data_IF_150571880748
#
_entry.id   IF_150571880748
#
_cell.length_a   1.000
_cell.length_b   1.000
_cell.length_c   1.000
_cell.angle_alpha   90.00
_cell.angle_beta   90.00
_cell.angle_gamma   90.00
#
_symmetry.space_group_name_H-M   'P 1'
#
loop_
_entity.id
_entity.type
_entity.pdbx_description
1 polymer ?
2 non-polymer ?
3 water ?
#
# COMPACT_ATOMS: atom_id res chain seq x y z
N UNK A 3 31.10 19.48 -25.56
CA UNK A 3 30.09 18.63 -24.92
C UNK A 3 29.28 19.38 -23.86
N UNK A 4 27.97 19.17 -23.88
CA UNK A 4 27.08 19.75 -22.90
C UNK A 4 26.20 18.69 -22.24
N UNK A 5 26.11 18.75 -20.91
CA UNK A 5 25.28 17.82 -20.16
C UNK A 5 23.82 18.27 -20.14
N UNK A 6 23.23 18.40 -21.32
CA UNK A 6 21.88 18.92 -21.44
C UNK A 6 20.83 17.81 -21.54
N UNK A 7 19.58 18.20 -21.71
CA UNK A 7 18.49 17.23 -21.75
C UNK A 7 18.65 16.25 -22.93
N UNK A 8 19.00 16.79 -24.09
CA UNK A 8 19.15 15.96 -25.29
C UNK A 8 20.18 14.86 -25.10
N UNK A 9 21.25 15.16 -24.38
CA UNK A 9 22.31 14.19 -24.15
C UNK A 9 21.87 13.17 -23.11
N UNK A 10 20.88 13.53 -22.31
CA UNK A 10 20.47 12.71 -21.17
C UNK A 10 19.14 11.98 -21.36
N UNK A 11 18.49 12.19 -22.50
CA UNK A 11 17.20 11.57 -22.74
C UNK A 11 17.30 10.04 -22.76
N UNK A 12 16.49 9.38 -21.93
CA UNK A 12 16.52 7.91 -21.84
C UNK A 12 16.16 7.25 -23.17
N UNK A 13 16.78 6.10 -23.44
CA UNK A 13 16.41 5.28 -24.57
C UNK A 13 15.37 4.26 -24.11
N UNK A 14 14.10 4.53 -24.41
CA UNK A 14 13.02 3.68 -23.89
C UNK A 14 12.65 2.51 -24.81
N UNK A 15 13.40 2.34 -25.89
CA UNK A 15 13.17 1.21 -26.79
C UNK A 15 13.19 -0.09 -26.00
N UNK A 16 12.29 -1.00 -26.35
CA UNK A 16 12.19 -2.31 -25.70
C UNK A 16 11.49 -2.30 -24.34
N UNK A 17 11.44 -1.14 -23.70
CA UNK A 17 10.82 -1.04 -22.37
C UNK A 17 9.31 -1.18 -22.43
N UNK A 18 8.74 -1.73 -21.35
CA UNK A 18 7.29 -1.86 -21.24
C UNK A 18 6.75 -1.04 -20.09
N UNK A 19 7.42 0.07 -19.80
CA UNK A 19 7.01 0.95 -18.72
C UNK A 19 6.02 2.01 -19.19
N UNK A 20 5.17 2.46 -18.28
CA UNK A 20 4.20 3.49 -18.59
C UNK A 20 4.91 4.80 -18.87
N UNK A 21 5.97 5.06 -18.11
CA UNK A 21 6.71 6.30 -18.20
C UNK A 21 7.20 6.56 -19.63
N UNK A 22 7.76 5.54 -20.26
CA UNK A 22 8.30 5.66 -21.60
C UNK A 22 7.30 6.14 -22.63
N UNK A 23 6.02 5.89 -22.37
CA UNK A 23 4.98 6.28 -23.31
C UNK A 23 4.43 7.68 -23.01
N UNK A 24 4.95 8.31 -21.97
CA UNK A 24 4.49 9.64 -21.59
C UNK A 24 5.63 10.64 -21.54
N UNK A 25 6.82 10.15 -21.21
CA UNK A 25 7.98 11.03 -21.13
C UNK A 25 8.66 11.15 -22.48
N UNK A 26 8.02 11.86 -23.40
CA UNK A 26 8.65 12.19 -24.67
C UNK A 26 9.70 13.27 -24.43
N UNK A 27 10.57 13.50 -25.41
CA UNK A 27 11.65 14.46 -25.21
C UNK A 27 11.13 15.84 -24.90
N UNK A 28 10.01 16.21 -25.52
CA UNK A 28 9.37 17.49 -25.27
C UNK A 28 9.22 17.73 -23.77
N UNK A 29 8.67 16.73 -23.07
CA UNK A 29 8.45 16.83 -21.64
C UNK A 29 9.77 16.78 -20.87
N UNK A 30 10.64 15.86 -21.26
CA UNK A 30 11.93 15.70 -20.59
C UNK A 30 12.69 17.01 -20.54
N UNK A 31 12.82 17.66 -21.69
CA UNK A 31 13.51 18.95 -21.78
C UNK A 31 12.98 19.93 -20.74
N UNK A 32 11.66 19.96 -20.57
CA UNK A 32 11.03 20.88 -19.64
C UNK A 32 11.38 20.54 -18.19
N UNK A 33 11.33 19.26 -17.86
CA UNK A 33 11.51 18.81 -16.48
C UNK A 33 12.98 18.64 -16.09
N UNK A 34 13.85 18.49 -17.09
CA UNK A 34 15.24 18.11 -16.85
C UNK A 34 15.95 18.85 -15.73
N UNK A 35 15.91 20.18 -15.77
CA UNK A 35 16.69 20.97 -14.83
C UNK A 35 15.99 21.29 -13.51
N UNK A 36 14.76 20.82 -13.37
CA UNK A 36 13.96 21.11 -12.19
C UNK A 36 14.41 20.32 -10.97
N UNK A 37 14.17 20.88 -9.79
CA UNK A 37 14.52 20.22 -8.53
C UNK A 37 13.52 20.60 -7.43
N UNK A 38 13.21 19.65 -6.56
CA UNK A 38 12.39 19.95 -5.38
C UNK A 38 13.28 20.58 -4.33
N UNK A 39 12.69 20.98 -3.21
CA UNK A 39 13.46 21.59 -2.13
C UNK A 39 14.48 20.62 -1.54
N UNK A 40 14.30 19.33 -1.80
CA UNK A 40 15.22 18.32 -1.27
C UNK A 40 16.19 17.79 -2.32
N UNK A 41 16.15 18.36 -3.52
CA UNK A 41 17.09 18.01 -4.56
C UNK A 41 16.65 16.83 -5.43
N UNK A 42 15.40 16.41 -5.30
CA UNK A 42 14.88 15.34 -6.13
C UNK A 42 14.73 15.82 -7.57
N UNK A 43 15.30 15.07 -8.51
CA UNK A 43 15.27 15.46 -9.91
C UNK A 43 14.39 14.52 -10.72
N UNK A 44 14.10 14.88 -11.97
CA UNK A 44 13.31 14.03 -12.84
C UNK A 44 14.02 12.71 -13.08
N UNK A 45 15.33 12.77 -13.28
CA UNK A 45 16.12 11.56 -13.48
C UNK A 45 15.91 10.60 -12.32
N UNK A 46 15.89 11.15 -11.11
CA UNK A 46 15.67 10.37 -9.90
C UNK A 46 14.35 9.61 -9.97
N UNK A 47 13.27 10.32 -10.22
CA UNK A 47 11.93 9.71 -10.17
C UNK A 47 11.66 8.68 -11.28
N UNK A 48 12.45 8.72 -12.35
CA UNK A 48 12.25 7.80 -13.47
C UNK A 48 13.34 6.73 -13.57
N UNK A 49 14.35 6.83 -12.72
CA UNK A 49 15.49 5.92 -12.81
C UNK A 49 15.07 4.45 -12.89
N UNK A 50 14.18 4.00 -11.98
CA UNK A 50 13.77 2.59 -12.00
C UNK A 50 13.13 2.19 -13.32
N UNK A 51 12.36 3.07 -13.94
CA UNK A 51 11.71 2.76 -15.21
C UNK A 51 12.76 2.49 -16.29
N UNK A 52 13.85 3.24 -16.24
CA UNK A 52 14.92 3.08 -17.22
C UNK A 52 15.68 1.77 -16.98
N UNK A 53 15.96 1.47 -15.71
CA UNK A 53 16.71 0.28 -15.35
C UNK A 53 15.95 -1.01 -15.68
N UNK A 54 14.62 -0.94 -15.61
CA UNK A 54 13.79 -2.12 -15.79
C UNK A 54 13.11 -2.19 -17.15
N UNK A 55 13.22 -3.34 -17.81
CA UNK A 55 12.63 -3.55 -19.14
C UNK A 55 11.26 -4.19 -19.07
N UNK A 56 10.89 -4.71 -17.90
CA UNK A 56 9.61 -5.36 -17.70
C UNK A 56 8.44 -4.39 -17.76
N UNK A 57 7.25 -4.90 -17.43
CA UNK A 57 6.03 -4.08 -17.45
C UNK A 57 5.82 -3.34 -16.13
N UNK A 58 6.78 -2.49 -15.78
CA UNK A 58 6.75 -1.77 -14.53
C UNK A 58 5.91 -0.50 -14.63
N UNK A 59 5.92 0.28 -13.54
CA UNK A 59 5.42 1.65 -13.58
C UNK A 59 6.64 2.55 -13.68
N UNK A 60 7.68 2.19 -12.93
CA UNK A 60 8.97 2.85 -13.02
C UNK A 60 9.02 4.23 -12.39
N UNK A 61 7.88 4.74 -11.95
CA UNK A 61 7.83 6.08 -11.38
C UNK A 61 7.82 6.03 -9.85
N UNK A 62 8.74 6.75 -9.24
CA UNK A 62 8.81 6.80 -7.78
C UNK A 62 9.16 8.20 -7.30
N UNK A 63 8.50 8.64 -6.24
CA UNK A 63 8.74 9.96 -5.68
C UNK A 63 9.80 9.92 -4.59
N UNK A 64 10.76 10.84 -4.67
CA UNK A 64 11.79 10.96 -3.66
C UNK A 64 11.29 11.71 -2.44
N UNK A 65 10.37 12.65 -2.66
CA UNK A 65 9.77 13.40 -1.56
C UNK A 65 8.34 13.82 -1.92
N UNK A 66 7.67 14.45 -0.97
CA UNK A 66 6.31 14.91 -1.17
C UNK A 66 6.21 15.90 -2.33
N UNK A 67 7.17 16.82 -2.37
CA UNK A 67 7.18 17.88 -3.38
C UNK A 67 7.31 17.35 -4.80
N UNK A 68 7.75 16.09 -4.93
CA UNK A 68 7.89 15.48 -6.25
C UNK A 68 6.60 15.56 -7.05
N UNK A 69 5.47 15.36 -6.38
CA UNK A 69 4.17 15.32 -7.04
C UNK A 69 3.74 16.69 -7.58
N UNK A 70 4.41 17.75 -7.16
CA UNK A 70 4.06 19.08 -7.62
C UNK A 70 5.07 19.60 -8.64
N UNK A 71 6.36 19.37 -8.37
CA UNK A 71 7.40 19.83 -9.28
C UNK A 71 7.40 19.02 -10.57
N UNK A 72 7.07 17.74 -10.45
CA UNK A 72 6.98 16.86 -11.61
C UNK A 72 5.53 16.43 -11.82
N UNK A 73 4.63 17.39 -11.61
CA UNK A 73 3.20 17.16 -11.63
C UNK A 73 2.70 16.57 -12.96
N UNK A 74 3.24 17.04 -14.07
CA UNK A 74 2.70 16.64 -15.37
C UNK A 74 3.08 15.21 -15.72
N UNK A 75 4.20 14.74 -15.19
CA UNK A 75 4.63 13.36 -15.43
C UNK A 75 3.84 12.41 -14.54
N UNK A 76 3.74 12.74 -13.26
CA UNK A 76 2.99 11.92 -12.31
C UNK A 76 1.51 11.83 -12.68
N UNK A 77 0.94 12.95 -13.09
CA UNK A 77 -0.47 12.97 -13.48
C UNK A 77 -0.76 12.07 -14.68
N UNK A 78 0.14 12.06 -15.64
CA UNK A 78 0.00 11.23 -16.83
C UNK A 78 0.00 9.75 -16.44
N UNK A 79 0.98 9.37 -15.63
CA UNK A 79 1.13 8.00 -15.16
C UNK A 79 -0.04 7.61 -14.26
N UNK A 80 -0.35 8.46 -13.28
CA UNK A 80 -1.46 8.22 -12.37
C UNK A 80 -2.76 8.03 -13.13
N UNK A 81 -2.97 8.88 -14.14
CA UNK A 81 -4.16 8.80 -14.97
C UNK A 81 -4.32 7.44 -15.65
N UNK A 82 -3.23 6.94 -16.23
CA UNK A 82 -3.28 5.65 -16.90
C UNK A 82 -3.34 4.49 -15.91
N UNK A 83 -2.49 4.54 -14.88
CA UNK A 83 -2.42 3.45 -13.92
C UNK A 83 -3.74 3.22 -13.21
N UNK A 84 -4.36 4.31 -12.73
CA UNK A 84 -5.60 4.20 -11.97
C UNK A 84 -6.85 4.31 -12.85
N UNK A 85 -6.71 3.90 -14.11
CA UNK A 85 -7.83 3.84 -15.05
C UNK A 85 -8.71 5.09 -15.02
N UNK A 86 -8.12 6.24 -15.33
CA UNK A 86 -8.87 7.48 -15.42
C UNK A 86 -8.82 8.36 -14.18
N UNK A 87 -7.97 9.37 -14.21
CA UNK A 87 -7.88 10.34 -13.13
C UNK A 87 -7.30 11.64 -13.65
N UNK A 88 -8.16 12.56 -14.07
CA UNK A 88 -7.74 13.81 -14.65
C UNK A 88 -7.18 14.77 -13.61
N UNK A 89 -6.75 15.96 -14.08
CA UNK A 89 -6.14 17.00 -13.24
C UNK A 89 -7.15 17.63 -12.29
N UNK A 90 -8.43 17.58 -12.64
CA UNK A 90 -9.47 18.19 -11.83
C UNK A 90 -10.24 17.16 -11.00
N UNK A 91 -9.88 15.90 -11.15
CA UNK A 91 -10.44 14.84 -10.31
C UNK A 91 -9.81 14.91 -8.93
N UNK A 92 -10.60 14.60 -7.91
CA UNK A 92 -10.14 14.71 -6.53
C UNK A 92 -10.43 13.44 -5.75
N UNK A 93 -9.48 13.05 -4.89
CA UNK A 93 -9.70 11.92 -4.00
C UNK A 93 -10.70 12.33 -2.91
N UNK A 94 -11.67 11.44 -2.61
CA UNK A 94 -12.65 11.72 -1.56
C UNK A 94 -11.96 11.87 -0.20
N UNK A 95 -12.56 12.68 0.67
CA UNK A 95 -12.02 12.87 2.01
C UNK A 95 -11.85 11.53 2.71
N UNK A 96 -10.81 11.41 3.56
CA UNK A 96 -10.60 10.18 4.31
C UNK A 96 -11.83 9.80 5.12
N UNK A 97 -12.12 8.52 5.20
CA UNK A 97 -13.27 8.04 5.95
C UNK A 97 -12.89 6.78 6.70
N UNK A 98 -12.68 6.93 8.01
CA UNK A 98 -12.25 5.82 8.85
C UNK A 98 -13.33 5.41 9.85
N UNK A 99 -14.58 5.77 9.56
CA UNK A 99 -15.67 5.47 10.48
C UNK A 99 -16.20 4.06 10.28
N UNK A 100 -15.76 3.14 11.13
CA UNK A 100 -16.16 1.74 11.05
C UNK A 100 -17.64 1.55 11.32
N UNK A 101 -18.24 2.50 12.06
CA UNK A 101 -19.65 2.38 12.43
C UNK A 101 -20.57 2.63 11.25
N UNK A 102 -20.01 3.13 10.16
CA UNK A 102 -20.78 3.41 8.95
C UNK A 102 -20.84 2.18 8.05
N UNK A 103 -20.17 1.11 8.47
CA UNK A 103 -20.17 -0.13 7.69
C UNK A 103 -21.47 -0.90 7.86
N UNK A 104 -21.88 -1.57 6.79
CA UNK A 104 -23.10 -2.37 6.80
C UNK A 104 -22.75 -3.84 6.64
N UNK A 105 -23.09 -4.65 7.65
CA UNK A 105 -22.87 -6.08 7.61
C UNK A 105 -21.41 -6.46 7.53
N UNK A 106 -20.60 -5.90 8.44
CA UNK A 106 -19.17 -6.15 8.45
C UNK A 106 -18.75 -7.46 9.11
N UNK A 107 -19.66 -8.43 9.13
CA UNK A 107 -19.35 -9.76 9.63
C UNK A 107 -19.46 -10.80 8.52
N UNK A 108 -18.40 -11.56 8.34
CA UNK A 108 -18.37 -12.61 7.32
C UNK A 108 -18.68 -13.97 7.92
N UNK A 109 -19.24 -14.85 7.09
CA UNK A 109 -19.45 -16.23 7.50
C UNK A 109 -18.09 -16.88 7.73
N UNK A 110 -17.73 -17.05 9.00
CA UNK A 110 -16.38 -17.52 9.34
C UNK A 110 -16.18 -18.99 8.96
N UNK A 111 -17.17 -19.56 8.30
CA UNK A 111 -17.07 -20.91 7.76
C UNK A 111 -16.21 -20.84 6.49
N UNK A 112 -16.21 -19.67 5.87
CA UNK A 112 -15.48 -19.45 4.62
C UNK A 112 -14.35 -18.45 4.80
N UNK A 113 -14.63 -17.38 5.54
CA UNK A 113 -13.64 -16.35 5.81
C UNK A 113 -12.82 -16.69 7.05
N UNK A 114 -11.54 -16.95 6.86
CA UNK A 114 -10.66 -17.42 7.92
C UNK A 114 -9.96 -16.29 8.67
N UNK A 115 -9.70 -15.19 7.98
CA UNK A 115 -9.03 -14.05 8.59
C UNK A 115 -9.26 -12.76 7.82
N UNK A 116 -9.05 -11.63 8.48
CA UNK A 116 -9.22 -10.33 7.83
C UNK A 116 -8.02 -9.44 8.07
N UNK A 117 -7.67 -8.66 7.05
CA UNK A 117 -6.47 -7.83 7.10
C UNK A 117 -6.70 -6.52 6.35
N UNK A 118 -6.27 -5.42 6.93
CA UNK A 118 -6.38 -4.11 6.29
C UNK A 118 -5.08 -3.33 6.48
N UNK A 119 -4.50 -2.87 5.38
CA UNK A 119 -3.22 -2.16 5.46
C UNK A 119 -3.22 -0.84 4.69
N UNK A 120 -2.38 0.08 5.15
CA UNK A 120 -2.15 1.33 4.43
C UNK A 120 -0.73 1.81 4.75
N UNK A 121 -0.32 2.89 4.11
CA UNK A 121 1.00 3.46 4.36
C UNK A 121 0.90 4.95 4.60
N UNK A 122 1.78 5.47 5.46
CA UNK A 122 1.81 6.89 5.74
C UNK A 122 3.21 7.45 5.58
N UNK A 123 3.29 8.74 5.27
CA UNK A 123 4.56 9.45 5.23
C UNK A 123 4.57 10.54 6.28
N UNK A 124 5.74 10.79 6.87
CA UNK A 124 5.87 11.85 7.87
C UNK A 124 6.31 13.13 7.17
N UNK A 125 5.40 14.10 7.11
CA UNK A 125 5.65 15.34 6.38
C UNK A 125 6.92 16.03 6.84
N UNK A 126 7.68 16.55 5.88
CA UNK A 126 8.94 17.23 6.18
C UNK A 126 10.15 16.37 5.89
N UNK A 127 9.95 15.06 5.81
CA UNK A 127 11.04 14.13 5.60
C UNK A 127 10.91 13.39 4.27
N UNK A 128 12.04 13.14 3.61
CA UNK A 128 12.05 12.49 2.30
C UNK A 128 11.65 11.02 2.34
N UNK A 129 11.12 10.53 1.23
CA UNK A 129 10.82 9.12 1.07
C UNK A 129 12.12 8.32 0.99
N UNK A 130 12.04 6.99 1.20
CA UNK A 130 13.20 6.09 1.19
C UNK A 130 14.13 6.21 -0.02
N UNK A 131 13.60 6.58 -1.21
CA UNK A 131 14.54 6.68 -2.33
C UNK A 131 15.56 7.81 -2.14
N UNK A 132 15.20 8.85 -1.39
CA UNK A 132 16.02 10.05 -1.30
C UNK A 132 16.48 10.42 0.11
N UNK A 133 15.83 9.85 1.11
CA UNK A 133 16.12 10.24 2.49
C UNK A 133 17.55 9.96 2.89
N UNK A 134 18.09 10.80 3.78
CA UNK A 134 19.42 10.59 4.34
C UNK A 134 19.31 9.77 5.61
N UNK A 135 20.45 9.32 6.13
CA UNK A 135 20.46 8.59 7.39
C UNK A 135 19.83 9.43 8.49
N UNK A 136 20.09 10.73 8.46
CA UNK A 136 19.51 11.65 9.42
C UNK A 136 18.00 11.66 9.34
N UNK A 137 17.47 11.85 8.13
CA UNK A 137 16.03 11.86 7.91
C UNK A 137 15.39 10.54 8.32
N UNK A 138 15.96 9.44 7.84
CA UNK A 138 15.43 8.12 8.14
C UNK A 138 15.32 7.91 9.65
N UNK A 139 16.35 8.37 10.36
CA UNK A 139 16.37 8.25 11.82
C UNK A 139 15.31 9.13 12.47
N UNK A 140 15.08 10.31 11.91
CA UNK A 140 14.06 11.22 12.44
C UNK A 140 12.69 10.60 12.26
N UNK A 141 12.50 9.90 11.14
CA UNK A 141 11.25 9.20 10.87
C UNK A 141 11.00 8.16 11.96
N UNK A 142 12.01 7.33 12.23
CA UNK A 142 11.91 6.32 13.27
C UNK A 142 11.60 6.97 14.61
N UNK A 143 12.30 8.07 14.91
CA UNK A 143 12.14 8.77 16.18
C UNK A 143 10.71 9.26 16.35
N UNK A 144 10.23 10.00 15.36
CA UNK A 144 8.86 10.51 15.37
C UNK A 144 7.84 9.39 15.60
N UNK A 145 7.93 8.35 14.80
CA UNK A 145 7.00 7.23 14.89
C UNK A 145 7.03 6.53 16.24
N UNK A 146 8.22 6.07 16.65
CA UNK A 146 8.35 5.32 17.90
C UNK A 146 7.95 6.16 19.10
N UNK A 147 8.28 7.44 19.06
CA UNK A 147 7.89 8.37 20.12
C UNK A 147 6.37 8.43 20.23
N UNK A 148 5.70 8.42 19.08
CA UNK A 148 4.25 8.45 19.04
C UNK A 148 3.64 7.15 19.53
N UNK A 149 4.18 6.03 19.06
CA UNK A 149 3.68 4.71 19.43
C UNK A 149 3.74 4.47 20.93
N UNK A 150 4.77 5.01 21.57
CA UNK A 150 4.96 4.81 23.00
C UNK A 150 3.90 5.52 23.83
N UNK A 151 3.12 6.38 23.18
CA UNK A 151 2.04 7.09 23.85
C UNK A 151 0.72 6.33 23.77
N UNK A 152 0.70 5.26 22.98
CA UNK A 152 -0.51 4.46 22.83
C UNK A 152 -0.72 3.57 24.05
N UNK A 153 -1.98 3.37 24.42
CA UNK A 153 -2.33 2.57 25.58
C UNK A 153 -3.43 1.57 25.26
N UNK A 154 -4.00 0.95 26.29
CA UNK A 154 -5.08 0.00 26.10
C UNK A 154 -4.67 -1.15 25.21
N UNK A 155 -5.57 -1.59 24.34
CA UNK A 155 -5.28 -2.69 23.45
C UNK A 155 -4.36 -2.27 22.30
N UNK A 156 -3.93 -1.01 22.32
CA UNK A 156 -2.96 -0.53 21.35
C UNK A 156 -1.56 -0.41 21.96
N UNK A 157 -1.42 -0.87 23.20
CA UNK A 157 -0.12 -0.95 23.84
C UNK A 157 0.72 -2.02 23.17
N UNK A 158 1.98 -1.70 22.88
CA UNK A 158 2.87 -2.64 22.23
C UNK A 158 4.34 -2.38 22.55
N UNK A 159 5.22 -3.06 21.82
CA UNK A 159 6.66 -2.89 22.01
C UNK A 159 7.40 -2.81 20.68
N UNK A 160 8.54 -2.12 20.66
CA UNK A 160 9.28 -1.88 19.43
C UNK A 160 10.51 -2.78 19.30
N UNK A 161 10.67 -3.36 18.12
CA UNK A 161 11.80 -4.24 17.84
C UNK A 161 12.67 -3.68 16.71
N UNK A 162 13.69 -2.89 17.05
CA UNK A 162 14.62 -2.33 16.07
C UNK A 162 15.41 -3.46 15.41
N UNK A 163 15.48 -3.47 14.08
CA UNK A 163 16.18 -4.54 13.39
C UNK A 163 17.65 -4.60 13.77
N UNK A 164 18.25 -3.44 14.07
CA UNK A 164 19.68 -3.37 14.33
C UNK A 164 20.06 -3.77 15.76
N UNK A 165 19.06 -4.01 16.61
CA UNK A 165 19.33 -4.43 17.97
C UNK A 165 18.49 -5.65 18.33
N UNK A 166 18.16 -6.45 17.32
CA UNK A 166 17.27 -7.58 17.49
C UNK A 166 18.02 -8.83 17.94
N UNK A 167 17.48 -9.52 18.94
CA UNK A 167 18.09 -10.74 19.44
C UNK A 167 17.60 -11.96 18.66
N UNK A 168 18.43 -13.01 18.61
CA UNK A 168 18.06 -14.26 17.93
C UNK A 168 16.69 -14.75 18.38
N UNK A 169 16.44 -14.70 19.68
CA UNK A 169 15.16 -15.13 20.25
C UNK A 169 14.00 -14.28 19.73
N UNK A 170 14.18 -12.96 19.76
CA UNK A 170 13.15 -12.07 19.26
C UNK A 170 12.96 -12.23 17.75
N UNK A 171 14.07 -12.27 17.02
CA UNK A 171 14.02 -12.45 15.58
C UNK A 171 13.28 -13.73 15.22
N UNK A 172 13.54 -14.78 15.99
CA UNK A 172 12.90 -16.07 15.76
C UNK A 172 11.40 -16.01 15.96
N UNK A 173 10.97 -15.33 17.02
CA UNK A 173 9.56 -15.20 17.33
C UNK A 173 8.84 -14.35 16.29
N UNK A 174 9.51 -13.31 15.81
CA UNK A 174 8.91 -12.44 14.80
C UNK A 174 8.77 -13.17 13.47
N UNK A 175 9.71 -14.06 13.17
CA UNK A 175 9.63 -14.90 11.99
C UNK A 175 8.43 -15.82 12.07
N UNK A 176 8.25 -16.46 13.22
CA UNK A 176 7.12 -17.35 13.43
C UNK A 176 5.79 -16.61 13.31
N UNK A 177 5.78 -15.35 13.74
CA UNK A 177 4.59 -14.50 13.66
C UNK A 177 4.40 -13.97 12.25
N UNK A 178 5.42 -14.11 11.42
CA UNK A 178 5.40 -13.56 10.07
C UNK A 178 5.30 -12.04 10.14
N UNK A 179 6.00 -11.44 11.10
CA UNK A 179 5.99 -9.99 11.27
C UNK A 179 7.30 -9.36 10.81
N UNK A 180 8.29 -10.20 10.56
CA UNK A 180 9.61 -9.71 10.15
C UNK A 180 9.65 -9.39 8.67
N UNK A 181 10.38 -8.32 8.32
CA UNK A 181 10.64 -8.04 6.93
C UNK A 181 12.14 -8.01 6.67
N UNK A 182 12.54 -8.55 5.52
CA UNK A 182 13.95 -8.58 5.14
C UNK A 182 14.27 -7.34 4.33
N UNK A 183 15.54 -7.18 3.98
CA UNK A 183 15.94 -6.13 3.06
C UNK A 183 15.28 -6.38 1.71
N UNK A 184 14.48 -5.42 1.24
CA UNK A 184 13.80 -5.58 -0.05
C UNK A 184 14.79 -5.92 -1.17
N UNK A 185 14.33 -6.66 -2.17
CA UNK A 185 15.20 -7.06 -3.28
C UNK A 185 14.53 -6.79 -4.62
N UNK A 186 13.33 -6.22 -4.59
CA UNK A 186 12.59 -5.93 -5.80
C UNK A 186 13.22 -4.80 -6.60
N UNK A 187 12.94 -4.77 -7.90
CA UNK A 187 13.59 -3.81 -8.78
C UNK A 187 13.31 -2.37 -8.41
N UNK A 188 12.05 -2.06 -8.12
CA UNK A 188 11.65 -0.71 -7.77
C UNK A 188 12.41 -0.21 -6.54
N UNK A 189 12.52 -1.05 -5.53
CA UNK A 189 13.19 -0.68 -4.28
C UNK A 189 14.70 -0.57 -4.45
N UNK A 190 15.29 -1.56 -5.11
CA UNK A 190 16.73 -1.58 -5.32
C UNK A 190 17.19 -0.43 -6.22
N UNK A 191 16.51 -0.27 -7.34
CA UNK A 191 16.90 0.73 -8.36
C UNK A 191 16.62 2.16 -7.93
N UNK A 192 15.73 2.35 -6.96
CA UNK A 192 15.41 3.68 -6.46
C UNK A 192 16.28 4.03 -5.25
N UNK A 193 17.24 3.17 -4.94
CA UNK A 193 18.12 3.36 -3.79
C UNK A 193 17.33 3.51 -2.50
N UNK A 194 16.33 2.64 -2.31
CA UNK A 194 15.48 2.72 -1.14
C UNK A 194 15.95 1.83 0.01
N UNK A 195 16.98 1.04 -0.22
CA UNK A 195 17.45 0.11 0.80
C UNK A 195 18.84 0.46 1.33
N UNK A 196 19.21 1.73 1.23
CA UNK A 196 20.50 2.18 1.73
C UNK A 196 20.61 2.05 3.25
N UNK A 197 21.81 1.78 3.73
CA UNK A 197 22.10 1.76 5.17
C UNK A 197 21.25 0.75 5.95
N UNK A 198 20.95 -0.39 5.33
CA UNK A 198 20.16 -1.42 6.00
C UNK A 198 20.97 -2.04 7.13
N UNK A 199 20.36 -2.20 8.32
CA UNK A 199 18.97 -1.90 8.67
C UNK A 199 18.85 -0.64 9.51
N UNK A 200 19.79 0.29 9.38
CA UNK A 200 19.80 1.51 10.20
C UNK A 200 18.44 2.17 10.24
N UNK A 201 17.89 2.30 11.44
CA UNK A 201 16.62 2.99 11.68
C UNK A 201 15.39 2.26 11.12
N UNK A 202 15.51 0.95 10.92
CA UNK A 202 14.36 0.13 10.57
C UNK A 202 13.88 -0.64 11.80
N UNK A 203 12.59 -0.89 11.89
CA UNK A 203 12.05 -1.58 13.04
C UNK A 203 10.62 -2.07 12.88
N UNK A 204 10.20 -2.90 13.82
CA UNK A 204 8.87 -3.48 13.80
C UNK A 204 8.19 -3.21 15.13
N UNK A 205 6.92 -2.81 15.07
CA UNK A 205 6.13 -2.58 16.27
C UNK A 205 4.82 -3.38 16.19
N UNK A 206 4.41 -3.98 17.30
CA UNK A 206 3.14 -4.69 17.33
C UNK A 206 2.58 -4.73 18.74
N UNK A 207 1.26 -4.65 18.86
CA UNK A 207 0.61 -4.71 20.16
C UNK A 207 0.59 -6.12 20.74
N UNK A 208 0.27 -6.21 22.02
CA UNK A 208 0.28 -7.50 22.72
C UNK A 208 -0.63 -8.53 22.06
N UNK A 209 -1.79 -8.10 21.59
CA UNK A 209 -2.75 -8.99 20.94
C UNK A 209 -2.24 -9.46 19.58
N UNK A 210 -1.30 -8.72 19.01
CA UNK A 210 -0.81 -8.98 17.65
C UNK A 210 -1.91 -8.77 16.62
N UNK A 211 -2.74 -7.77 16.86
CA UNK A 211 -3.83 -7.41 15.96
C UNK A 211 -3.52 -6.11 15.26
N UNK A 212 -2.42 -5.48 15.66
CA UNK A 212 -2.01 -4.21 15.09
C UNK A 212 -0.49 -4.21 14.91
N UNK A 213 -0.07 -4.14 13.65
CA UNK A 213 1.34 -4.21 13.31
C UNK A 213 1.80 -2.94 12.62
N UNK A 214 3.05 -2.55 12.87
CA UNK A 214 3.63 -1.36 12.28
C UNK A 214 5.05 -1.63 11.81
N UNK A 215 5.33 -1.32 10.54
CA UNK A 215 6.69 -1.40 10.04
C UNK A 215 7.24 0.00 9.83
N UNK A 216 8.49 0.20 10.22
CA UNK A 216 9.11 1.50 10.07
C UNK A 216 10.22 1.48 9.03
N UNK A 217 10.14 2.41 8.08
CA UNK A 217 11.22 2.63 7.12
C UNK A 217 11.51 1.44 6.21
N UNK A 218 10.47 0.68 5.88
CA UNK A 218 10.62 -0.45 4.98
C UNK A 218 10.52 0.03 3.54
N UNK A 219 9.30 0.14 3.03
CA UNK A 219 9.09 0.74 1.70
C UNK A 219 8.43 2.10 1.86
N UNK A 220 7.76 2.29 2.98
CA UNK A 220 7.20 3.58 3.35
C UNK A 220 7.76 3.99 4.70
N UNK A 221 7.54 5.23 5.10
CA UNK A 221 7.93 5.65 6.44
C UNK A 221 7.21 4.76 7.45
N UNK A 222 5.89 4.67 7.33
CA UNK A 222 5.09 3.85 8.21
C UNK A 222 4.14 2.93 7.44
N UNK A 223 4.23 1.64 7.70
CA UNK A 223 3.29 0.67 7.15
C UNK A 223 2.39 0.20 8.28
N UNK A 224 1.08 0.38 8.11
CA UNK A 224 0.12 0.05 9.15
C UNK A 224 -0.71 -1.17 8.77
N UNK A 225 -0.82 -2.12 9.68
CA UNK A 225 -1.55 -3.36 9.40
C UNK A 225 -2.45 -3.76 10.57
N UNK A 226 -3.74 -3.86 10.30
CA UNK A 226 -4.70 -4.34 11.29
C UNK A 226 -5.18 -5.71 10.83
N UNK A 227 -5.30 -6.66 11.77
CA UNK A 227 -5.66 -8.02 11.40
C UNK A 227 -6.32 -8.80 12.54
N UNK A 228 -7.21 -9.73 12.17
CA UNK A 228 -7.87 -10.60 13.12
C UNK A 228 -8.20 -11.93 12.44
N UNK A 229 -8.16 -13.01 13.22
CA UNK A 229 -8.70 -14.28 12.75
C UNK A 229 -10.20 -14.12 12.63
N UNK A 230 -10.84 -14.97 11.82
CA UNK A 230 -12.27 -14.90 11.63
C UNK A 230 -12.67 -13.88 10.58
N UNK A 231 -13.92 -13.43 10.61
CA UNK A 231 -14.43 -12.57 9.56
C UNK A 231 -15.06 -11.27 10.01
N UNK A 232 -14.66 -10.77 11.17
CA UNK A 232 -15.19 -9.49 11.66
C UNK A 232 -14.40 -8.31 11.10
N UNK A 233 -14.60 -8.04 9.81
CA UNK A 233 -13.85 -6.99 9.13
C UNK A 233 -14.12 -5.62 9.73
N UNK A 234 -15.33 -5.43 10.24
CA UNK A 234 -15.71 -4.17 10.88
C UNK A 234 -14.82 -3.89 12.09
N UNK A 235 -14.51 -4.94 12.85
CA UNK A 235 -13.67 -4.80 14.03
C UNK A 235 -12.21 -4.55 13.64
N UNK A 236 -11.81 -5.10 12.50
CA UNK A 236 -10.46 -4.89 12.01
C UNK A 236 -10.31 -3.46 11.49
N UNK A 237 -11.37 -2.94 10.88
CA UNK A 237 -11.35 -1.57 10.38
C UNK A 237 -11.42 -0.58 11.55
N UNK A 238 -12.19 -0.92 12.57
CA UNK A 238 -12.33 -0.06 13.74
C UNK A 238 -10.99 0.15 14.44
N UNK A 239 -10.22 -0.91 14.57
CA UNK A 239 -8.90 -0.82 15.20
C UNK A 239 -7.93 -0.09 14.27
N UNK A 240 -8.07 -0.36 12.98
CA UNK A 240 -7.26 0.27 11.94
C UNK A 240 -7.35 1.79 12.02
N UNK A 241 -8.57 2.31 11.97
CA UNK A 241 -8.78 3.75 12.01
C UNK A 241 -8.46 4.37 13.36
N UNK A 242 -8.78 3.65 14.43
CA UNK A 242 -8.49 4.12 15.78
C UNK A 242 -6.99 4.19 16.01
N UNK A 243 -6.24 3.32 15.33
CA UNK A 243 -4.80 3.29 15.45
C UNK A 243 -4.16 4.45 14.72
N UNK A 244 -4.58 4.66 13.47
CA UNK A 244 -4.07 5.76 12.67
C UNK A 244 -4.33 7.10 13.35
N UNK A 245 -5.55 7.30 13.83
CA UNK A 245 -5.92 8.54 14.50
C UNK A 245 -5.11 8.78 15.77
N UNK A 246 -4.92 7.71 16.55
CA UNK A 246 -4.20 7.81 17.82
C UNK A 246 -2.75 8.21 17.58
N UNK A 247 -2.13 7.60 16.59
CA UNK A 247 -0.74 7.92 16.24
C UNK A 247 -0.63 9.37 15.78
N UNK A 248 -1.59 9.79 14.95
CA UNK A 248 -1.62 11.16 14.45
C UNK A 248 -1.76 12.16 15.59
N UNK A 249 -2.53 11.77 16.60
CA UNK A 249 -2.77 12.63 17.76
C UNK A 249 -1.50 12.79 18.59
N UNK A 250 -0.76 11.70 18.75
CA UNK A 250 0.51 11.75 19.47
C UNK A 250 1.56 12.52 18.68
N UNK A 251 1.45 12.48 17.35
CA UNK A 251 2.37 13.19 16.47
C UNK A 251 2.17 14.70 16.53
N UNK A 252 0.93 15.15 16.67
CA UNK A 252 0.65 16.58 16.76
C UNK A 252 1.36 17.22 17.95
N UNK A 253 1.53 16.45 19.02
CA UNK A 253 2.25 16.93 20.20
C UNK A 253 3.65 17.40 19.85
N UNK A 254 4.16 16.93 18.71
CA UNK A 254 5.51 17.27 18.27
C UNK A 254 5.53 17.98 16.92
N UNK A 255 4.37 18.51 16.52
CA UNK A 255 4.26 19.25 15.28
C UNK A 255 4.50 18.42 14.04
N UNK A 256 4.15 17.15 14.08
CA UNK A 256 4.27 16.27 12.93
C UNK A 256 2.90 15.77 12.46
N UNK A 257 2.77 15.55 11.16
CA UNK A 257 1.50 15.11 10.58
C UNK A 257 1.75 14.25 9.36
N UNK A 258 0.74 13.46 8.96
CA UNK A 258 0.85 12.62 7.77
C UNK A 258 0.91 13.48 6.52
N UNK A 259 1.52 12.95 5.47
CA UNK A 259 1.50 13.61 4.17
C UNK A 259 0.15 13.37 3.50
N UNK A 260 -0.54 14.45 3.15
CA UNK A 260 -1.88 14.35 2.58
C UNK A 260 -2.22 15.64 1.88
N UNK A 261 -2.91 15.53 0.74
CA UNK A 261 -3.43 16.72 0.07
C UNK A 261 -4.78 16.44 -0.58
N UNK A 262 -5.50 17.51 -0.90
CA UNK A 262 -6.89 17.41 -1.33
C UNK A 262 -7.09 16.49 -2.53
N UNK A 263 -6.16 16.53 -3.49
CA UNK A 263 -6.36 15.81 -4.74
C UNK A 263 -5.97 14.33 -4.67
N UNK A 264 -4.78 14.06 -4.12
CA UNK A 264 -4.21 12.72 -4.18
C UNK A 264 -4.39 11.91 -2.90
N UNK A 265 -4.96 12.54 -1.87
CA UNK A 265 -5.12 11.88 -0.59
C UNK A 265 -3.79 11.65 0.09
N UNK A 266 -3.62 10.48 0.70
CA UNK A 266 -2.38 10.17 1.40
C UNK A 266 -1.24 9.86 0.43
N UNK A 267 -0.15 10.59 0.57
CA UNK A 267 0.96 10.49 -0.37
C UNK A 267 1.97 9.44 0.08
N UNK A 268 2.50 8.72 -0.90
CA UNK A 268 3.55 7.73 -0.67
C UNK A 268 4.49 7.75 -1.86
N UNK A 269 5.63 7.07 -1.73
CA UNK A 269 6.64 7.08 -2.79
C UNK A 269 6.11 6.47 -4.08
N UNK A 270 5.21 5.50 -3.95
CA UNK A 270 4.72 4.75 -5.10
C UNK A 270 3.35 5.21 -5.55
N UNK A 271 3.27 5.81 -6.75
CA UNK A 271 2.04 6.34 -7.32
C UNK A 271 0.91 5.30 -7.37
N UNK A 272 1.28 4.03 -7.49
CA UNK A 272 0.29 2.96 -7.57
C UNK A 272 -0.51 2.86 -6.28
N UNK A 273 0.04 3.38 -5.20
CA UNK A 273 -0.59 3.23 -3.89
C UNK A 273 -1.12 4.55 -3.32
N UNK A 274 -1.47 5.49 -4.20
CA UNK A 274 -1.99 6.78 -3.77
C UNK A 274 -3.45 6.70 -3.32
N UNK A 275 -3.97 7.82 -2.83
CA UNK A 275 -5.36 7.90 -2.40
C UNK A 275 -5.58 7.35 -1.00
N UNK A 276 -5.84 6.05 -0.91
CA UNK A 276 -6.07 5.41 0.37
C UNK A 276 -4.89 4.52 0.76
N UNK A 277 -4.09 4.13 -0.23
CA UNK A 277 -3.01 3.18 -0.02
C UNK A 277 -3.53 1.95 0.70
N UNK A 278 -4.84 1.78 0.66
CA UNK A 278 -5.50 0.77 1.48
C UNK A 278 -5.78 -0.53 0.73
N UNK A 279 -5.30 -1.63 1.31
CA UNK A 279 -5.65 -2.96 0.81
C UNK A 279 -6.33 -3.76 1.90
N UNK A 280 -7.65 -3.86 1.80
CA UNK A 280 -8.42 -4.69 2.71
C UNK A 280 -8.58 -6.06 2.09
N UNK A 281 -8.23 -7.10 2.83
CA UNK A 281 -8.28 -8.45 2.31
C UNK A 281 -8.87 -9.43 3.31
N UNK A 282 -9.34 -10.56 2.79
CA UNK A 282 -9.74 -11.69 3.62
C UNK A 282 -9.10 -12.95 3.07
N UNK A 283 -8.93 -13.95 3.95
CA UNK A 283 -8.63 -15.29 3.50
C UNK A 283 -9.96 -16.03 3.45
N UNK A 284 -10.39 -16.40 2.25
CA UNK A 284 -11.67 -17.04 2.06
C UNK A 284 -11.55 -18.33 1.28
N UNK A 285 -12.14 -19.40 1.81
CA UNK A 285 -12.05 -20.71 1.21
C UNK A 285 -13.18 -20.91 0.20
N UNK A 286 -12.81 -21.21 -1.05
CA UNK A 286 -13.78 -21.35 -2.13
C UNK A 286 -13.55 -22.64 -2.92
N UNK A 287 -13.89 -23.77 -2.33
CA UNK A 287 -13.63 -25.07 -2.95
C UNK A 287 -14.22 -25.21 -4.34
N UNK A 288 -15.49 -24.85 -4.49
CA UNK A 288 -16.21 -25.07 -5.75
C UNK A 288 -16.06 -23.89 -6.72
N UNK A 289 -16.20 -22.68 -6.20
CA UNK A 289 -16.13 -21.49 -7.03
C UNK A 289 -14.79 -21.35 -7.75
N UNK A 290 -13.73 -21.78 -7.08
CA UNK A 290 -12.38 -21.65 -7.64
C UNK A 290 -12.18 -22.52 -8.87
N UNK A 291 -13.02 -23.53 -9.02
CA UNK A 291 -12.92 -24.44 -10.15
C UNK A 291 -13.92 -24.07 -11.23
N UNK A 292 -14.58 -22.93 -11.05
CA UNK A 292 -15.54 -22.43 -12.01
C UNK A 292 -14.82 -21.58 -13.07
N UNK A 293 -15.17 -21.78 -14.34
CA UNK A 293 -14.55 -21.10 -15.48
C UNK A 293 -14.69 -19.58 -15.41
N UNK A 294 -15.76 -19.10 -14.77
CA UNK A 294 -16.02 -17.67 -14.68
C UNK A 294 -15.43 -17.02 -13.43
N UNK A 295 -14.74 -17.82 -12.61
CA UNK A 295 -14.22 -17.34 -11.34
C UNK A 295 -13.40 -16.06 -11.46
N UNK A 296 -12.43 -16.07 -12.35
CA UNK A 296 -11.51 -14.94 -12.46
C UNK A 296 -12.20 -13.70 -13.01
N UNK A 297 -13.25 -13.89 -13.78
CA UNK A 297 -13.99 -12.77 -14.36
C UNK A 297 -14.92 -12.16 -13.32
N UNK A 298 -15.50 -13.00 -12.47
CA UNK A 298 -16.37 -12.55 -11.39
C UNK A 298 -15.59 -11.67 -10.42
N UNK A 299 -14.40 -12.12 -10.04
CA UNK A 299 -13.55 -11.35 -9.14
C UNK A 299 -13.27 -9.95 -9.70
N UNK A 300 -12.86 -9.89 -10.96
CA UNK A 300 -12.56 -8.62 -11.61
C UNK A 300 -13.79 -7.72 -11.67
N UNK A 301 -14.93 -8.31 -12.00
CA UNK A 301 -16.18 -7.56 -12.10
C UNK A 301 -16.59 -6.96 -10.75
N UNK A 302 -16.31 -7.69 -9.67
CA UNK A 302 -16.61 -7.19 -8.33
C UNK A 302 -15.59 -6.13 -7.92
N UNK A 303 -14.67 -5.81 -8.82
CA UNK A 303 -13.60 -4.86 -8.53
C UNK A 303 -12.76 -5.34 -7.37
N UNK A 304 -12.46 -6.63 -7.35
CA UNK A 304 -11.61 -7.23 -6.34
C UNK A 304 -10.36 -7.80 -7.00
N UNK A 305 -9.39 -8.19 -6.17
CA UNK A 305 -8.20 -8.85 -6.66
C UNK A 305 -8.01 -10.20 -5.95
N UNK A 306 -7.43 -11.15 -6.67
CA UNK A 306 -7.26 -12.50 -6.17
C UNK A 306 -5.79 -12.89 -6.21
N UNK A 307 -5.33 -13.60 -5.17
CA UNK A 307 -3.96 -14.08 -5.14
C UNK A 307 -3.78 -15.22 -4.15
N UNK A 308 -2.58 -15.78 -4.09
CA UNK A 308 -2.30 -16.91 -3.23
C UNK A 308 -2.38 -16.58 -1.75
N UNK A 309 -2.33 -17.63 -0.92
CA UNK A 309 -2.43 -17.47 0.53
C UNK A 309 -1.19 -16.83 1.13
N UNK A 310 -0.05 -17.00 0.45
CA UNK A 310 1.21 -16.47 0.95
C UNK A 310 1.51 -15.09 0.42
N UNK A 311 0.51 -14.46 -0.18
CA UNK A 311 0.66 -13.11 -0.69
C UNK A 311 0.77 -13.05 -2.21
N UNK A 312 1.33 -11.96 -2.70
CA UNK A 312 1.48 -11.74 -4.14
C UNK A 312 2.44 -12.75 -4.77
N UNK A 313 2.00 -13.35 -5.86
CA UNK A 313 2.81 -14.34 -6.58
C UNK A 313 3.01 -15.63 -5.79
N UNK A 314 1.95 -16.09 -5.14
CA UNK A 314 1.97 -17.38 -4.46
C UNK A 314 0.75 -18.20 -4.83
N UNK A 315 0.83 -19.51 -4.61
CA UNK A 315 -0.27 -20.41 -4.93
C UNK A 315 -1.27 -20.47 -3.77
N UNK A 316 -2.53 -20.75 -4.10
CA UNK A 316 -3.58 -20.88 -3.09
C UNK A 316 -3.63 -22.31 -2.56
N UNK A 317 -3.51 -22.46 -1.25
CA UNK A 317 -3.51 -23.77 -0.64
C UNK A 317 -4.89 -24.13 -0.10
N UNK A 318 -5.35 -25.34 -0.42
CA UNK A 318 -6.65 -25.80 0.04
C UNK A 318 -7.77 -24.87 -0.42
N UNK A 319 -7.59 -24.26 -1.58
CA UNK A 319 -8.58 -23.40 -2.18
C UNK A 319 -8.92 -22.17 -1.32
N UNK A 320 -7.96 -21.72 -0.51
CA UNK A 320 -8.12 -20.50 0.26
C UNK A 320 -7.46 -19.34 -0.48
N UNK A 321 -8.24 -18.31 -0.78
CA UNK A 321 -7.73 -17.20 -1.57
C UNK A 321 -7.62 -15.90 -0.78
N UNK A 322 -6.66 -15.08 -1.18
CA UNK A 322 -6.50 -13.74 -0.64
C UNK A 322 -7.26 -12.77 -1.54
N UNK A 323 -8.47 -12.39 -1.14
CA UNK A 323 -9.29 -11.49 -1.93
C UNK A 323 -9.28 -10.09 -1.31
N UNK A 324 -9.11 -9.07 -2.15
CA UNK A 324 -9.00 -7.70 -1.67
C UNK A 324 -9.54 -6.70 -2.68
N UNK A 325 -9.72 -5.45 -2.26
CA UNK A 325 -10.09 -4.39 -3.19
C UNK A 325 -8.96 -4.14 -4.19
N UNK A 326 -9.31 -4.00 -5.46
CA UNK A 326 -8.31 -3.85 -6.51
C UNK A 326 -7.78 -2.44 -6.60
N UNK A 327 -8.65 -1.45 -6.42
CA UNK A 327 -8.27 -0.05 -6.59
C UNK A 327 -7.73 0.57 -5.30
N UNK A 328 -7.15 1.76 -5.42
CA UNK A 328 -6.64 2.50 -4.29
C UNK A 328 -7.18 3.93 -4.29
N UNK A 329 -7.53 4.41 -5.48
CA UNK A 329 -8.02 5.78 -5.66
C UNK A 329 -9.51 5.81 -5.96
N UNK A 330 -10.09 7.00 -5.87
CA UNK A 330 -11.46 7.26 -6.31
C UNK A 330 -12.54 6.78 -5.34
N UNK A 331 -12.12 6.23 -4.21
CA UNK A 331 -13.04 5.85 -3.15
C UNK A 331 -12.39 6.01 -1.77
N UNK A 332 -13.21 6.23 -0.76
CA UNK A 332 -12.70 6.40 0.60
C UNK A 332 -12.37 5.05 1.24
N UNK A 333 -11.61 5.09 2.32
CA UNK A 333 -11.24 3.86 3.03
C UNK A 333 -12.47 3.07 3.40
N UNK A 334 -13.37 3.70 4.15
CA UNK A 334 -14.59 3.07 4.60
C UNK A 334 -15.37 2.44 3.43
N UNK A 335 -15.28 3.05 2.25
CA UNK A 335 -16.03 2.56 1.10
C UNK A 335 -15.34 1.39 0.37
N UNK A 336 -14.01 1.35 0.42
CA UNK A 336 -13.28 0.21 -0.11
C UNK A 336 -13.57 -1.02 0.75
N UNK A 337 -13.65 -0.81 2.05
CA UNK A 337 -13.95 -1.88 2.99
C UNK A 337 -15.37 -2.39 2.76
N UNK A 338 -16.27 -1.48 2.39
CA UNK A 338 -17.64 -1.87 2.07
C UNK A 338 -17.69 -2.58 0.73
N UNK A 339 -16.72 -2.26 -0.13
CA UNK A 339 -16.61 -2.92 -1.43
C UNK A 339 -16.20 -4.37 -1.22
N UNK A 340 -15.26 -4.59 -0.30
CA UNK A 340 -14.82 -5.93 0.04
C UNK A 340 -15.95 -6.73 0.65
N UNK A 341 -16.69 -6.10 1.56
CA UNK A 341 -17.83 -6.75 2.21
C UNK A 341 -18.84 -7.24 1.18
N UNK A 342 -19.36 -6.32 0.37
CA UNK A 342 -20.34 -6.66 -0.66
C UNK A 342 -19.80 -7.73 -1.60
N UNK A 343 -18.56 -7.55 -2.05
CA UNK A 343 -17.95 -8.46 -3.00
C UNK A 343 -17.77 -9.87 -2.47
N UNK A 344 -17.22 -9.98 -1.27
CA UNK A 344 -16.94 -11.29 -0.67
C UNK A 344 -18.21 -12.08 -0.36
N UNK A 345 -19.24 -11.37 0.11
CA UNK A 345 -20.50 -12.03 0.42
C UNK A 345 -21.12 -12.62 -0.85
N UNK A 346 -20.98 -11.89 -1.96
CA UNK A 346 -21.44 -12.40 -3.25
C UNK A 346 -20.69 -13.66 -3.62
N UNK A 347 -19.37 -13.64 -3.43
CA UNK A 347 -18.55 -14.82 -3.70
C UNK A 347 -19.01 -16.00 -2.85
N UNK A 348 -19.33 -15.73 -1.58
CA UNK A 348 -19.78 -16.78 -0.68
C UNK A 348 -21.15 -17.34 -1.08
N UNK A 349 -22.02 -16.45 -1.53
CA UNK A 349 -23.35 -16.87 -2.01
C UNK A 349 -23.21 -17.80 -3.21
N UNK A 350 -22.26 -17.48 -4.09
CA UNK A 350 -22.00 -18.30 -5.26
C UNK A 350 -21.45 -19.66 -4.88
N UNK A 351 -20.59 -19.68 -3.87
CA UNK A 351 -19.99 -20.92 -3.38
C UNK A 351 -21.07 -21.82 -2.80
N UNK A 352 -21.98 -21.24 -2.04
CA UNK A 352 -23.07 -22.00 -1.43
C UNK A 352 -24.07 -22.49 -2.47
N UNK A 353 -24.12 -21.82 -3.62
CA UNK A 353 -24.96 -22.26 -4.72
C UNK A 353 -24.36 -23.50 -5.35
N UNK A 354 -23.07 -23.44 -5.65
CA UNK A 354 -22.36 -24.57 -6.25
C UNK A 354 -22.33 -25.76 -5.29
N UNK A 355 -22.27 -25.47 -3.99
CA UNK A 355 -22.32 -26.53 -2.99
C UNK A 355 -23.61 -27.32 -3.09
N UNK A 356 -24.69 -26.63 -3.45
CA UNK A 356 -26.00 -27.26 -3.57
C UNK A 356 -26.29 -27.71 -5.00
N UNK A 357 -25.24 -27.76 -5.82
CA UNK A 357 -25.38 -28.21 -7.19
C UNK A 357 -26.22 -27.29 -8.04
N UNK A 358 -26.36 -26.04 -7.59
CA UNK A 358 -27.12 -25.04 -8.34
C UNK A 358 -26.22 -24.21 -9.25
N UNK A 359 -26.84 -23.47 -10.17
CA UNK A 359 -26.11 -22.60 -11.06
C UNK A 359 -25.96 -21.21 -10.45
N UNK A 360 -24.90 -20.51 -10.83
CA UNK A 360 -24.67 -19.15 -10.34
C UNK A 360 -24.86 -18.14 -11.47
N UNK A 361 -25.36 -18.62 -12.60
CA UNK A 361 -25.49 -17.79 -13.81
C UNK A 361 -26.17 -16.46 -13.56
N UNK A 362 -27.13 -16.42 -12.63
CA UNK A 362 -27.80 -15.16 -12.31
C UNK A 362 -27.42 -14.61 -10.95
N UNK A 363 -26.15 -14.80 -10.58
CA UNK A 363 -25.58 -14.16 -9.41
C UNK A 363 -24.42 -13.30 -9.89
N UNK A 364 -24.02 -13.55 -11.14
CA UNK A 364 -22.93 -12.84 -11.77
C UNK A 364 -23.30 -11.40 -12.07
N UNK A 365 -22.43 -10.45 -11.66
CA UNK A 365 -22.66 -9.03 -11.94
C UNK A 365 -22.85 -8.78 -13.43
N UNK A 366 -24.08 -8.43 -13.81
CA UNK A 366 -24.40 -8.22 -15.22
C UNK A 366 -23.64 -7.02 -15.80
#
# INVERSE_FOLDING_TARGET
MAFQNDAKANFPDYANHGCVVGRHLNFEMYQRLFGKKTAHGVTVDKVIQPSVDNFGNCIGLIAGDEESYEVFKELFDAVINEKHKGFGPNDSQPAPDLDASKLVGGQFDEKYVKSCRIRTGRGIRGLCYPPSCTRGERREVERVITTALAGLSGDLSGTYYPLSKMTPEQENQLIADHFLFQKPTGHLMVNSASVRDWPDARGIWHNNEKTFLIWINEEDHMRVISMQKGGNVKAVFERFGRGLNAIAEQMKKNGREYMWNQRLGYLCACPSNLGTGLRASVHVQLHQLSKHPKFEDIVVALQLQKRGTGGEHTAAVDDVYDISNAARLKKSEREFVQLLIDGVKKLIDMEQALEAGKSIDDLIPA
#
